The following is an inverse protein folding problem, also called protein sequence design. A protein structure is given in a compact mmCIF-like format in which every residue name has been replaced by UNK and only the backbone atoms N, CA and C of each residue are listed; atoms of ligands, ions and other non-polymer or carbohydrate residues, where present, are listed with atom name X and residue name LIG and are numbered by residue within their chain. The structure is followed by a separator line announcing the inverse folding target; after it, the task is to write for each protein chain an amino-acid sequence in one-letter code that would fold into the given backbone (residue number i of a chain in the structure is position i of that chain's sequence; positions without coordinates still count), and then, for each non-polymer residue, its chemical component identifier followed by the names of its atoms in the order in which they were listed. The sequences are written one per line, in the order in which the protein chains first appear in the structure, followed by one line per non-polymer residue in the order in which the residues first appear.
data_IF_746229374920
#
_entry.id   IF_746229374920
#
_cell.length_a   1.000
_cell.length_b   1.000
_cell.length_c   1.000
_cell.angle_alpha   90.00
_cell.angle_beta   90.00
_cell.angle_gamma   90.00
#
_symmetry.space_group_name_H-M   'P 1'
#
loop_
_entity.id
_entity.type
_entity.pdbx_description
1 polymer ?
#
# COMPACT_ATOMS: atom_id res chain seq x y z
N UNK A 1 8.40 15.49 -6.90
CA UNK A 1 9.58 16.20 -7.27
C UNK A 1 9.41 17.53 -7.88
N UNK A 2 8.25 17.61 -8.08
CA UNK A 2 8.10 19.29 -8.70
C UNK A 2 8.51 20.33 -7.29
N UNK A 3 7.74 19.94 -6.19
CA UNK A 3 7.71 20.73 -4.91
C UNK A 3 9.20 20.54 -4.33
N UNK A 4 9.23 19.93 -4.27
CA UNK A 4 11.19 19.54 -3.91
C UNK A 4 11.96 20.49 -4.66
N UNK A 5 11.67 20.89 -6.09
CA UNK A 5 12.60 21.64 -6.78
C UNK A 5 12.16 23.50 -6.04
N UNK A 6 11.10 23.79 -6.66
CA UNK A 6 11.11 24.87 -5.71
C UNK A 6 11.26 25.48 -4.60
N UNK A 7 11.34 24.70 -3.72
CA UNK A 7 11.99 24.67 -2.27
C UNK A 7 13.54 24.82 -2.71
N UNK A 8 14.11 23.69 -3.74
CA UNK A 8 15.42 24.13 -3.85
C UNK A 8 16.03 25.36 -4.48
N UNK A 9 15.12 26.46 -5.11
CA UNK A 9 15.09 27.16 -5.99
C UNK A 9 14.79 28.57 -4.53
N UNK A 10 14.43 28.42 -4.04
CA UNK A 10 14.03 29.09 -2.69
C UNK A 10 15.46 29.26 -2.58
N UNK A 11 15.60 27.93 -1.60
CA UNK A 11 16.54 28.06 -0.81
C UNK A 11 18.11 28.38 -1.22
N UNK A 12 18.18 28.06 -2.83
CA UNK A 12 19.07 28.43 -3.37
C UNK A 12 19.03 30.10 -3.35
N UNK A 13 18.41 31.19 -3.33
CA UNK A 13 17.61 32.67 -3.57
C UNK A 13 18.54 33.21 -2.20
N UNK A 14 17.55 32.24 -1.21
CA UNK A 14 17.75 32.82 0.30
C UNK A 14 19.55 32.51 0.52
N UNK A 15 20.32 31.76 0.14
CA UNK A 15 21.48 31.21 0.27
C UNK A 15 22.46 32.69 -0.47
N UNK A 16 22.22 33.32 -1.46
CA UNK A 16 23.22 33.89 -2.06
C UNK A 16 22.92 35.63 -1.61
N UNK A 17 21.43 35.62 -1.47
CA UNK A 17 21.07 37.08 -0.78
C UNK A 17 21.46 37.29 0.45
N UNK A 18 21.30 36.12 1.48
CA UNK A 18 21.70 35.66 2.49
C UNK A 18 23.22 36.41 2.98
N UNK A 19 23.94 35.62 1.99
CA UNK A 19 25.41 35.76 2.00
C UNK A 19 25.68 37.23 1.72
N UNK A 20 25.34 37.83 0.56
CA UNK A 20 25.33 39.14 0.15
C UNK A 20 25.34 40.26 1.11
N UNK A 21 23.96 40.13 1.98
CA UNK A 21 23.66 40.67 2.70
C UNK A 21 24.54 41.11 3.95
N UNK A 22 25.09 39.38 4.50
CA UNK A 22 25.96 39.68 5.43
C UNK A 22 27.01 40.24 5.30
N UNK A 23 27.87 40.14 3.97
CA UNK A 23 28.80 41.06 3.57
C UNK A 23 28.62 42.59 3.61
N UNK A 24 27.82 42.99 3.16
CA UNK A 24 27.10 44.50 3.00
C UNK A 24 27.02 44.83 4.08
N UNK A 25 26.92 43.95 5.51
CA UNK A 25 26.17 44.76 6.63
C UNK A 25 27.72 44.77 7.34
N UNK A 26 28.86 43.77 7.11
CA UNK A 26 29.91 43.14 7.53
C UNK A 26 31.23 44.53 7.62
N UNK A 27 31.18 45.17 5.75
CA UNK A 27 31.64 45.87 5.26
C UNK A 27 31.39 47.28 5.12
N UNK A 28 30.34 47.90 5.85
CA UNK A 28 30.43 49.23 6.51
C UNK A 28 31.32 50.45 6.88
N UNK A 29 31.70 51.16 5.64
CA UNK A 29 32.59 51.89 6.42
C UNK A 29 33.34 52.10 4.92
N UNK A 30 33.73 51.44 4.10
CA UNK A 30 34.68 51.61 3.00
C UNK A 30 34.05 52.04 1.58
N UNK A 31 34.98 52.75 0.47
CA UNK A 31 34.46 52.95 -1.18
C UNK A 31 34.22 51.63 -1.44
N UNK A 32 33.17 51.06 -1.58
CA UNK A 32 33.18 50.02 -2.40
C UNK A 32 32.51 49.97 -3.52
N UNK A 33 32.46 49.19 -4.61
CA UNK A 33 31.83 49.22 -5.72
C UNK A 33 30.60 48.29 -5.83
N UNK A 34 29.44 48.44 -5.27
CA UNK A 34 28.73 47.79 -5.10
C UNK A 34 27.52 46.99 -6.17
N UNK A 35 27.80 47.81 -7.34
CA UNK A 35 27.29 47.58 -8.99
C UNK A 35 27.22 45.92 -9.31
N UNK A 36 28.67 45.46 -9.14
CA UNK A 36 28.72 44.04 -9.74
C UNK A 36 28.02 43.17 -8.73
N UNK A 37 27.93 43.22 -7.27
CA UNK A 37 27.10 42.29 -6.45
C UNK A 37 25.83 42.64 -6.75
N UNK A 38 24.65 43.65 -7.31
CA UNK A 38 23.80 44.11 -7.24
C UNK A 38 23.15 43.28 -9.10
N UNK A 39 23.95 43.77 -10.11
CA UNK A 39 24.04 42.97 -11.35
C UNK A 39 23.98 41.06 -11.22
N UNK A 40 24.60 40.39 -10.07
CA UNK A 40 25.04 39.38 -9.84
C UNK A 40 23.57 38.76 -9.27
N UNK A 41 23.06 39.68 -8.39
CA UNK A 41 21.66 39.06 -7.28
C UNK A 41 20.51 39.20 -8.02
N UNK A 42 20.87 40.68 -9.42
CA UNK A 42 19.42 40.86 -10.29
C UNK A 42 19.61 39.21 -11.26
N UNK A 43 20.77 38.87 -11.46
CA UNK A 43 21.01 37.50 -12.75
C UNK A 43 20.32 36.18 -12.25
N UNK A 44 20.38 36.25 -10.74
CA UNK A 44 20.34 35.19 -10.37
C UNK A 44 18.64 35.38 -9.85
N UNK A 45 18.29 36.24 -9.94
CA UNK A 45 16.54 36.94 -9.66
C UNK A 45 15.93 36.61 -10.58
N UNK A 46 16.52 36.83 -11.62
CA UNK A 46 15.64 36.35 -12.94
C UNK A 46 15.95 35.19 -13.22
N UNK A 47 17.17 34.28 -12.88
CA UNK A 47 17.06 33.08 -13.75
C UNK A 47 16.00 32.19 -12.87
N UNK A 48 15.88 32.71 -11.52
CA UNK A 48 14.86 31.66 -10.36
C UNK A 48 13.86 32.28 -11.18
N UNK A 49 13.47 33.25 -11.35
CA UNK A 49 11.60 33.79 -12.38
C UNK A 49 11.58 32.75 -13.40
N UNK A 50 12.63 32.48 -13.97
CA UNK A 50 12.49 31.59 -15.46
C UNK A 50 12.48 30.56 -15.34
N UNK A 51 12.97 29.78 -14.17
CA UNK A 51 13.12 28.42 -13.94
C UNK A 51 12.17 27.97 -13.18
N UNK A 52 11.31 28.81 -12.24
CA UNK A 52 9.88 28.26 -11.08
C UNK A 52 8.96 27.92 -12.26
N UNK A 53 8.76 28.27 -13.49
CA UNK A 53 7.62 27.97 -14.59
C UNK A 53 7.73 27.22 -15.42
N UNK A 54 9.39 27.21 -15.82
CA UNK A 54 10.16 25.94 -16.85
C UNK A 54 10.18 24.62 -16.74
N UNK A 55 10.87 24.91 -15.40
CA UNK A 55 12.06 22.86 -14.99
C UNK A 55 10.75 22.57 -13.95
N UNK A 56 10.57 21.04 -14.51
CA UNK A 56 10.08 20.43 -13.24
C UNK A 56 10.93 19.87 -12.89
N UNK A 57 11.97 20.05 -12.35
CA UNK A 57 13.34 18.90 -11.52
C UNK A 57 14.65 19.64 -11.54
N UNK A 58 15.54 19.42 -11.02
CA UNK A 58 16.99 19.69 -11.36
C UNK A 58 17.74 18.77 -12.16
N UNK A 59 18.15 19.58 -13.27
CA UNK A 59 18.75 19.02 -14.07
C UNK A 59 20.57 19.16 -14.05
N UNK A 60 21.15 18.25 -14.83
CA UNK A 60 22.29 18.72 -15.15
C UNK A 60 23.13 19.82 -15.33
N UNK A 61 22.19 20.60 -16.72
CA UNK A 61 22.52 22.01 -16.64
C UNK A 61 22.31 23.18 -15.67
N UNK A 62 21.13 22.75 -14.81
CA UNK A 62 21.10 23.90 -13.44
C UNK A 62 22.29 23.82 -12.68
N UNK A 63 22.80 22.61 -12.31
CA UNK A 63 23.67 22.45 -11.62
C UNK A 63 25.39 22.99 -12.21
N UNK A 64 25.31 22.71 -13.25
CA UNK A 64 26.34 23.38 -13.84
C UNK A 64 26.56 25.16 -14.29
N UNK A 65 24.77 25.18 -13.99
CA UNK A 65 24.25 26.93 -14.04
C UNK A 65 24.76 27.33 -12.44
N UNK A 66 24.61 26.57 -11.61
CA UNK A 66 24.97 26.72 -10.52
C UNK A 66 26.52 26.86 -9.90
N UNK A 67 27.22 26.17 -10.34
CA UNK A 67 28.65 26.19 -10.27
C UNK A 67 29.37 27.46 -10.74
N UNK A 68 28.51 27.74 -12.28
CA UNK A 68 29.43 28.88 -12.59
C UNK A 68 28.64 30.45 -12.39
N UNK A 69 27.45 30.40 -11.07
CA UNK A 69 26.89 31.26 -10.59
C UNK A 69 27.93 31.78 -9.59
N UNK A 70 28.48 30.13 -8.70
CA UNK A 70 28.87 30.27 -7.58
C UNK A 70 30.52 31.20 -7.84
N UNK A 71 30.96 30.13 -9.07
CA UNK A 71 32.60 30.49 -9.13
C UNK A 71 32.72 32.17 -9.47
N UNK A 72 31.54 32.65 -9.88
CA UNK A 72 30.94 34.29 -10.43
C UNK A 72 30.87 35.18 -8.84
N UNK A 73 30.55 34.50 -8.29
CA UNK A 73 29.96 35.33 -6.47
C UNK A 73 31.64 35.24 -5.91
N UNK A 74 32.37 34.18 -5.72
CA UNK A 74 33.68 33.81 -5.35
C UNK A 74 34.81 34.86 -5.77
N UNK A 75 34.75 35.29 -6.94
CA UNK A 75 35.12 36.14 -7.85
C UNK A 75 34.91 37.45 -7.16
N UNK A 76 33.95 38.01 -7.34
CA UNK A 76 33.07 39.04 -6.48
C UNK A 76 33.53 39.63 -4.97
N UNK A 77 33.39 38.59 -4.31
CA UNK A 77 33.59 38.56 -2.78
C UNK A 77 34.99 38.07 -1.88
N UNK A 78 36.26 38.00 -3.38
CA UNK A 78 37.22 38.37 -2.36
C UNK A 78 38.14 36.89 -3.02
N UNK A 79 37.85 36.39 -4.48
CA UNK A 79 38.49 35.64 -4.81
C UNK A 79 39.30 34.03 -4.26
N UNK A 80 40.52 34.07 -4.33
CA UNK A 80 41.53 33.30 -3.81
C UNK A 80 41.03 33.53 -1.87
N UNK A 81 40.73 34.52 -1.09
CA UNK A 81 40.54 34.52 0.20
C UNK A 81 39.28 34.36 0.57
N UNK A 82 37.92 34.21 -0.62
CA UNK A 82 36.77 34.19 -0.54
C UNK A 82 36.71 33.21 0.64
N UNK A 83 36.01 33.52 1.68
CA UNK A 83 35.15 32.58 2.95
C UNK A 83 34.09 31.64 2.74
N UNK A 84 34.09 31.78 1.08
CA UNK A 84 32.86 30.98 0.81
C UNK A 84 33.19 29.74 -0.12
N UNK A 85 34.55 29.53 -0.51
CA UNK A 85 35.42 28.41 -1.22
C UNK A 85 34.66 26.78 -0.97
N UNK A 86 34.43 26.94 0.50
CA UNK A 86 33.84 25.29 1.21
C UNK A 86 32.74 24.81 0.15
N UNK A 87 31.59 26.08 0.22
CA UNK A 87 30.70 25.72 -0.86
C UNK A 87 30.29 25.16 -1.96
N UNK A 88 31.54 25.05 -2.55
CA UNK A 88 31.71 24.19 -3.67
C UNK A 88 30.93 22.76 -3.30
N UNK A 89 31.31 22.69 -2.10
CA UNK A 89 31.41 21.35 -1.63
C UNK A 89 29.89 20.88 -1.51
N UNK A 90 29.00 22.06 -1.62
CA UNK A 90 27.49 21.62 -1.65
C UNK A 90 26.80 21.24 -2.61
N UNK A 91 27.30 22.22 -3.30
CA UNK A 91 27.44 21.73 -5.15
C UNK A 91 27.37 20.35 -5.44
N UNK A 92 28.76 20.01 -5.27
CA UNK A 92 29.18 18.04 -5.42
C UNK A 92 28.20 17.49 -5.03
N UNK A 93 27.66 17.46 -3.19
CA UNK A 93 27.12 17.25 -2.53
C UNK A 93 25.65 16.84 -3.31
N UNK A 94 25.07 18.30 -4.14
CA UNK A 94 23.85 17.94 -4.52
C UNK A 94 23.95 17.15 -6.23
N UNK A 95 25.42 17.31 -6.36
CA UNK A 95 25.03 16.14 -7.67
C UNK A 95 25.05 14.74 -7.39
N UNK A 96 25.87 14.28 -6.49
CA UNK A 96 25.67 12.92 -5.54
C UNK A 96 24.17 12.50 -5.11
N UNK A 97 23.82 13.41 -4.93
CA UNK A 97 22.16 13.27 -4.52
C UNK A 97 21.33 12.79 -5.84
N UNK A 98 21.61 13.42 -6.49
CA UNK A 98 20.57 13.35 -7.84
C UNK A 98 20.88 12.72 -9.02
N UNK A 99 22.34 12.57 -9.10
CA UNK A 99 23.13 12.09 -10.56
C UNK A 99 23.44 10.61 -10.25
N UNK A 100 24.31 10.26 -11.58
CA UNK A 100 24.87 9.23 -10.73
C UNK A 100 26.46 9.55 -10.42
N UNK A 101 27.55 8.24 -9.72
CA UNK A 101 28.62 8.42 -9.43
C UNK A 101 29.51 9.39 -10.81
N UNK A 102 29.62 9.18 -12.20
CA UNK A 102 30.17 9.55 -12.71
C UNK A 102 29.92 11.01 -13.05
N UNK A 103 28.55 11.55 -12.95
CA UNK A 103 28.18 12.88 -12.81
C UNK A 103 28.76 13.80 -11.88
N UNK A 104 28.68 13.38 -10.91
CA UNK A 104 29.57 13.68 -9.34
C UNK A 104 31.00 13.83 -9.91
N UNK A 105 31.76 13.37 -10.34
CA UNK A 105 33.08 13.53 -10.85
C UNK A 105 33.40 14.44 -11.61
N UNK A 106 32.40 14.39 -12.87
CA UNK A 106 32.20 15.60 -13.58
C UNK A 106 31.83 16.63 -13.06
N UNK A 107 31.38 16.73 -12.25
CA UNK A 107 30.89 18.01 -11.44
C UNK A 107 32.02 18.40 -10.99
N UNK A 108 32.84 17.62 -9.95
CA UNK A 108 34.27 17.88 -8.90
C UNK A 108 35.36 18.64 -10.10
N UNK A 109 35.34 18.37 -11.43
CA UNK A 109 36.04 18.46 -12.33
C UNK A 109 35.91 19.72 -12.87
N UNK A 110 34.36 19.95 -13.05
CA UNK A 110 33.90 21.83 -13.39
C UNK A 110 34.35 22.82 -12.56
N UNK A 111 34.17 21.91 -11.37
CA UNK A 111 34.37 23.24 -9.81
C UNK A 111 35.70 23.15 -9.84
N UNK A 112 36.60 22.12 -9.84
CA UNK A 112 37.68 22.41 -9.52
C UNK A 112 38.91 23.65 -10.74
N UNK A 113 38.00 23.15 -11.99
CA UNK A 113 38.71 24.15 -13.08
C UNK A 113 38.21 25.82 -12.98
N UNK A 114 36.80 25.94 -12.22
CA UNK A 114 36.12 27.09 -12.42
C UNK A 114 37.02 27.86 -11.31
N UNK A 115 37.15 26.91 -10.01
CA UNK A 115 37.63 27.82 -8.78
C UNK A 115 39.43 27.81 -9.23
N UNK A 116 39.71 27.01 -9.68
CA UNK A 116 41.07 27.71 -10.33
C UNK A 116 40.90 28.65 -10.91
N UNK A 117 40.34 29.28 -11.95
CA UNK A 117 40.28 30.19 -12.58
C UNK A 117 40.03 31.31 -11.66
N UNK A 118 38.94 31.50 -11.14
CA UNK A 118 38.77 32.23 -9.94
C UNK A 118 39.79 32.52 -8.45
N UNK A 119 40.82 31.60 -8.50
CA UNK A 119 41.93 31.66 -7.24
C UNK A 119 43.31 32.48 -8.65
N UNK A 120 43.43 32.04 -9.84
CA UNK A 120 44.57 32.64 -10.70
C UNK A 120 43.98 33.74 -11.62
N UNK A 121 42.88 33.79 -11.63
CA UNK A 121 42.69 34.76 -12.85
C UNK A 121 42.38 36.66 -12.20
N UNK A 122 42.86 36.48 -11.19
CA UNK A 122 42.91 38.24 -10.71
C UNK A 122 43.81 39.33 -11.48
N UNK A 123 43.69 39.66 -12.26
CA UNK A 123 44.55 41.15 -12.93
C UNK A 123 45.26 39.81 -14.41
N UNK A 124 45.09 39.17 -14.23
CA UNK A 124 45.29 38.54 -15.87
C UNK A 124 44.26 38.32 -16.51
N UNK A 125 43.02 37.79 -16.17
CA UNK A 125 41.89 37.58 -16.72
C UNK A 125 40.85 38.71 -16.52
N UNK A 126 40.77 39.06 -15.05
CA UNK A 126 39.99 40.00 -14.83
C UNK A 126 40.13 41.37 -13.89
N UNK A 127 39.75 42.24 -14.78
CA UNK A 127 40.23 43.69 -13.61
C UNK A 127 39.83 43.86 -12.70
N UNK A 128 40.54 44.71 -11.95
CA UNK A 128 40.35 44.84 -10.71
C UNK A 128 39.20 45.07 -9.91
N UNK A 129 38.83 46.18 -10.88
CA UNK A 129 36.81 47.25 -10.49
C UNK A 129 36.06 45.92 -10.93
N UNK A 130 35.62 44.58 -10.76
CA UNK A 130 34.35 43.74 -10.70
C UNK A 130 34.92 42.91 -9.15
N UNK A 131 36.18 43.48 -8.82
CA UNK A 131 35.83 42.99 -7.60
C UNK A 131 35.69 43.82 -6.13
N UNK A 132 34.55 43.16 -5.50
CA UNK A 132 34.03 43.86 -4.64
C UNK A 132 34.95 44.33 -3.10
N UNK A 133 35.25 42.82 -2.63
CA UNK A 133 36.34 43.15 -1.69
C UNK A 133 37.68 42.91 -2.58
N UNK A 134 38.17 44.08 -2.12
CA UNK A 134 40.06 44.50 -2.44
C UNK A 134 40.81 43.46 -1.11
N UNK A 135 41.10 42.08 -1.44
CA UNK A 135 41.89 41.68 -0.02
C UNK A 135 43.41 41.80 -0.59
N UNK A 136 43.87 41.40 0.33
CA UNK A 136 45.62 40.93 -0.25
C UNK A 136 45.40 39.98 -1.17
N UNK A 137 46.30 39.96 -2.18
CA UNK A 137 46.65 39.01 -3.05
C UNK A 137 47.43 38.08 -2.49
N UNK A 138 47.00 36.81 -1.96
CA UNK A 138 47.98 36.02 -1.27
C UNK A 138 49.13 35.57 -2.37
N UNK A 139 50.36 35.09 -1.80
CA UNK A 139 51.54 34.68 -2.27
C UNK A 139 50.94 33.19 -3.42
N UNK A 140 51.86 33.52 -4.61
CA UNK A 140 51.10 32.39 -6.00
C UNK A 140 51.52 30.46 -5.42
N UNK A 141 52.37 30.71 -3.98
CA UNK A 141 52.84 29.14 -3.72
C UNK A 141 51.49 29.23 -2.65
N UNK A 142 51.31 30.17 -1.68
CA UNK A 142 49.86 29.93 -0.79
C UNK A 142 48.59 29.20 -1.68
N UNK A 143 48.47 29.91 -2.96
CA UNK A 143 47.31 29.89 -3.84
C UNK A 143 47.36 28.80 -4.56
N UNK A 144 48.86 27.86 -4.95
CA UNK A 144 48.89 26.95 -5.40
C UNK A 144 48.43 25.53 -4.05
N UNK A 145 48.81 26.05 -2.96
CA UNK A 145 49.02 24.72 -1.87
C UNK A 145 47.13 25.07 -1.53
N UNK A 146 46.53 26.06 -1.60
CA UNK A 146 45.00 26.37 -1.33
C UNK A 146 44.56 25.58 -2.30
N UNK A 147 44.44 25.95 -3.64
CA UNK A 147 43.85 24.86 -4.55
C UNK A 147 43.88 23.15 -4.76
N UNK A 148 45.68 23.13 -4.23
CA UNK A 148 45.32 21.61 -4.36
C UNK A 148 44.62 21.12 -3.17
N UNK A 149 44.86 21.64 -2.17
CA UNK A 149 44.17 21.02 -0.99
C UNK A 149 42.52 20.96 -1.65
N UNK A 150 42.23 21.55 -1.65
CA UNK A 150 40.61 22.12 -2.13
C UNK A 150 40.16 20.76 -3.46
N UNK A 151 41.30 20.45 -4.28
CA UNK A 151 41.36 20.23 -5.75
C UNK A 151 41.07 18.68 -5.05
N UNK A 152 42.13 17.81 -4.13
CA UNK A 152 41.82 16.96 -3.81
C UNK A 152 40.59 16.82 -3.22
N UNK A 153 40.24 17.64 -2.03
CA UNK A 153 39.22 17.32 -1.00
C UNK A 153 37.73 17.42 -1.84
N UNK A 154 37.41 17.92 -3.23
CA UNK A 154 36.63 17.93 -4.55
C UNK A 154 36.41 16.62 -5.06
N UNK A 155 37.81 15.77 -5.29
CA UNK A 155 38.02 14.43 -5.75
C UNK A 155 37.35 13.54 -4.64
N UNK A 156 37.59 13.98 -3.23
CA UNK A 156 37.29 13.09 -2.30
C UNK A 156 36.00 13.21 -1.87
N UNK A 157 35.17 14.32 -1.68
CA UNK A 157 33.76 14.38 -1.48
C UNK A 157 33.13 14.03 -2.67
N UNK A 158 33.09 14.24 -3.82
CA UNK A 158 33.11 13.60 -5.02
C UNK A 158 32.92 11.90 -4.88
N UNK A 159 34.23 11.33 -4.33
CA UNK A 159 34.17 9.99 -4.15
C UNK A 159 33.14 9.22 -3.29
N UNK A 160 32.92 9.79 -2.01
CA UNK A 160 32.92 9.29 -0.72
C UNK A 160 30.94 9.37 -1.07
N UNK A 161 30.60 11.14 -1.48
CA UNK A 161 29.25 10.97 -1.57
C UNK A 161 28.23 10.40 -2.90
N UNK A 162 29.49 9.91 -3.74
CA UNK A 162 28.73 9.46 -5.14
C UNK A 162 28.74 8.05 -4.62
N UNK A 163 29.71 7.43 -3.41
CA UNK A 163 29.44 5.98 -3.54
C UNK A 163 28.57 5.81 -2.68
N UNK A 164 28.24 6.85 -1.69
CA UNK A 164 27.14 6.75 -0.40
C UNK A 164 25.59 6.74 -1.20
N UNK A 165 25.32 7.43 -2.21
CA UNK A 165 24.24 8.03 -2.48
C UNK A 165 23.66 7.03 -3.77
N UNK A 166 24.92 6.35 -4.37
CA UNK A 166 24.39 4.82 -5.46
C UNK A 166 23.97 3.79 -4.26
N UNK A 167 25.08 3.77 -3.29
CA UNK A 167 24.41 2.71 -2.39
C UNK A 167 23.40 2.46 -1.65
N UNK A 168 23.27 4.10 -1.13
CA UNK A 168 21.77 4.28 -0.81
C UNK A 168 20.08 4.00 -1.51
N UNK A 169 20.80 4.44 -2.55
CA UNK A 169 19.86 4.22 -3.95
C UNK A 169 19.22 2.96 -4.30
N UNK A 170 20.32 1.67 -4.03
CA UNK A 170 20.47 0.52 -4.14
C UNK A 170 19.73 -0.72 -3.07
N UNK A 171 20.13 -0.33 -1.96
CA UNK A 171 19.56 -0.58 -0.73
C UNK A 171 18.38 -0.25 -0.56
N UNK A 172 17.37 0.80 -0.71
CA UNK A 172 16.14 1.27 -0.91
C UNK A 172 15.72 0.84 -1.77
N UNK A 173 16.05 0.24 -3.39
CA UNK A 173 15.51 -0.39 -4.07
C UNK A 173 15.30 -1.90 -3.78
N UNK A 174 16.50 -2.15 -2.89
CA UNK A 174 16.13 -3.81 -2.85
C UNK A 174 15.01 -4.20 -1.24
N UNK A 175 14.62 -3.16 -0.26
CA UNK A 175 13.65 -3.19 0.79
C UNK A 175 12.99 -3.45 -0.39
N UNK A 176 12.57 -2.25 -1.12
CA UNK A 176 11.51 -2.52 -1.56
C UNK A 176 10.93 -3.74 -2.26
N UNK A 177 11.63 -4.15 -3.33
CA UNK A 177 11.62 -5.10 -4.42
C UNK A 177 11.52 -6.92 -2.68
N UNK A 178 12.09 -6.32 -2.07
CA UNK A 178 11.33 -7.75 -0.93
C UNK A 178 10.44 -7.53 -0.46
N UNK A 179 9.75 -6.18 -0.04
CA UNK A 179 8.95 -5.94 0.40
C UNK A 179 7.24 -6.20 -0.36
N UNK A 180 7.59 -5.97 -1.31
CA UNK A 180 6.46 -6.25 -2.86
C UNK A 180 6.75 -7.89 -2.46
N UNK A 181 7.79 -8.33 -2.85
CA UNK A 181 7.82 -9.65 -3.29
C UNK A 181 7.23 -10.54 -2.28
N UNK A 182 7.65 -10.28 -0.81
CA UNK A 182 7.24 -10.86 0.25
C UNK A 182 5.56 -10.66 -0.03
N UNK A 183 4.43 -9.72 0.03
CA UNK A 183 3.65 -9.02 -0.07
C UNK A 183 2.82 -9.81 -1.22
N UNK A 184 3.89 -9.87 -2.18
CA UNK A 184 2.83 -10.83 -3.45
C UNK A 184 2.99 -11.95 -3.13
N UNK A 185 3.40 -12.92 -2.25
CA UNK A 185 4.33 -14.22 -1.81
C UNK A 185 2.69 -14.85 -1.17
N UNK A 186 2.25 -14.04 -0.02
CA UNK A 186 1.47 -14.18 0.52
C UNK A 186 -0.58 -14.55 -0.16
N UNK A 187 -0.72 -15.78 0.30
CA UNK A 187 -1.97 -15.68 0.06
C UNK A 187 -3.55 -14.46 0.48
N UNK A 188 -3.21 -13.41 1.40
CA UNK A 188 -4.38 -12.87 1.51
C UNK A 188 -4.08 -11.76 1.11
N UNK A 189 -5.19 -11.02 0.29
CA UNK A 189 -4.90 -10.12 -0.54
C UNK A 189 -4.98 -8.68 0.60
N UNK A 190 -3.91 -7.82 0.10
CA UNK A 190 -3.33 -6.50 0.43
C UNK A 190 -3.93 -5.20 0.06
N UNK A 191 -4.35 -4.57 0.50
CA UNK A 191 -4.56 -3.12 -0.10
C UNK A 191 -4.67 -2.44 1.27
N UNK A 192 -3.40 -1.25 0.09
CA UNK A 192 -3.08 -0.03 1.49
C UNK A 192 -3.48 1.17 0.85
N UNK A 193 -4.38 2.01 1.40
CA UNK A 193 -5.17 3.32 0.81
C UNK A 193 -4.46 4.89 1.76
N UNK A 194 -3.84 5.19 1.37
CA UNK A 194 -3.82 6.64 1.70
C UNK A 194 -4.99 7.64 2.20
N UNK A 195 -4.78 8.21 2.76
CA UNK A 195 -6.13 9.22 3.55
C UNK A 195 -6.71 10.18 2.49
N UNK A 196 -6.07 10.25 1.14
CA UNK A 196 -6.60 10.86 0.62
C UNK A 196 -7.34 9.97 -0.54
N UNK A 197 -7.13 8.85 -0.04
CA UNK A 197 -8.32 7.60 -1.11
C UNK A 197 -6.96 7.00 -2.60
N UNK A 198 -6.02 7.59 -2.23
CA UNK A 198 -5.20 7.02 -3.12
C UNK A 198 -4.46 5.51 -2.87
N UNK A 199 -4.58 4.62 -4.02
CA UNK A 199 -4.08 3.09 -3.75
C UNK A 199 -2.35 3.28 -3.76
N UNK A 200 -2.45 3.24 -2.41
CA UNK A 200 -0.53 2.75 -2.12
C UNK A 200 0.16 1.75 -2.52
N UNK A 201 -0.57 0.91 -2.20
CA UNK A 201 -0.09 -0.56 -2.39
C UNK A 201 -1.35 -1.75 -2.75
N UNK A 202 -1.28 -2.47 -3.59
CA UNK A 202 -2.27 -3.81 -4.03
C UNK A 202 -1.36 -5.06 -4.42
N UNK A 203 -1.25 -6.14 -3.49
CA UNK A 203 -1.00 -7.40 -3.76
C UNK A 203 -1.01 -8.14 -4.88
N UNK A 204 -0.66 -9.06 -5.54
CA UNK A 204 -1.42 -9.88 -6.58
C UNK A 204 -2.94 -10.80 -6.32
N UNK A 205 -2.60 -11.27 -5.09
CA UNK A 205 -3.50 -11.75 -4.60
C UNK A 205 -5.08 -10.55 -4.59
N UNK A 206 -4.71 -9.17 -4.18
CA UNK A 206 -6.07 -8.51 -3.87
C UNK A 206 -6.61 -8.65 -5.11
N UNK A 207 -5.65 -7.59 -6.15
CA UNK A 207 -6.13 -8.29 -7.98
C UNK A 207 -6.59 -9.15 -8.41
N UNK A 208 -6.42 -10.48 -7.95
CA UNK A 208 -6.89 -11.31 -8.34
C UNK A 208 -8.45 -11.71 -7.97
N UNK A 209 -8.66 -11.50 -6.66
CA UNK A 209 -9.97 -11.35 -5.76
C UNK A 209 -10.79 -10.89 -6.23
N UNK A 210 -10.60 -9.35 -6.50
CA UNK A 210 -11.73 -7.92 -6.93
C UNK A 210 -11.56 -7.86 -8.08
N UNK A 211 -10.73 -8.06 -8.99
CA UNK A 211 -10.95 -7.75 -10.01
C UNK A 211 -10.86 -8.67 -11.19
N UNK A 212 -9.88 -9.62 -10.74
CA UNK A 212 -9.74 -10.80 -12.33
C UNK A 212 -8.24 -10.14 -12.73
N UNK A 213 -8.62 -11.39 -14.00
CA UNK A 213 -7.69 -11.50 -15.26
C UNK A 213 -7.18 -10.22 -16.02
N UNK A 214 -8.72 -9.18 -15.88
CA UNK A 214 -8.52 -8.28 -17.01
C UNK A 214 -8.23 -6.92 -16.02
N UNK A 215 -7.31 -6.05 -16.33
CA UNK A 215 -6.95 -4.82 -16.33
C UNK A 215 -6.59 -3.96 -15.02
N UNK A 216 -6.12 -2.60 -15.86
CA UNK A 216 -5.69 -1.81 -15.26
C UNK A 216 -5.34 -1.60 -13.56
N UNK A 217 -3.84 -0.44 -13.70
CA UNK A 217 -3.38 -0.45 -12.38
C UNK A 217 -4.54 0.66 -11.64
N UNK A 218 -5.39 0.34 -11.35
CA UNK A 218 -6.29 1.44 -10.52
C UNK A 218 -5.36 2.20 -9.03
N UNK A 219 -5.60 3.79 -9.79
CA UNK A 219 -5.08 5.03 -8.33
C UNK A 219 -5.60 5.31 -7.32
N UNK A 220 -6.74 4.92 -7.88
CA UNK A 220 -7.96 5.93 -6.78
C UNK A 220 -9.13 5.12 -5.92
N UNK A 221 -9.45 4.53 -4.59
CA UNK A 221 -9.99 3.79 -4.34
C UNK A 221 -12.10 4.30 -4.96
N UNK A 222 -11.79 5.35 -5.49
CA UNK A 222 -12.82 5.80 -6.34
C UNK A 222 -13.42 5.39 -7.30
N UNK A 223 -12.06 4.69 -8.20
CA UNK A 223 -12.73 3.65 -9.23
C UNK A 223 -12.72 2.29 -9.33
N UNK A 224 -12.81 1.61 -7.79
CA UNK A 224 -13.39 0.22 -7.63
C UNK A 224 -14.69 0.43 -7.98
N UNK A 225 -15.15 -0.63 -7.96
CA UNK A 225 -16.69 -1.40 -8.77
C UNK A 225 -17.26 -1.15 -7.42
N UNK A 226 -18.91 -0.32 -7.65
CA UNK A 226 -19.69 -0.27 -6.21
C UNK A 226 -19.59 -1.35 -5.48
N UNK A 227 -19.72 -2.76 -6.00
CA UNK A 227 -19.36 -4.09 -5.31
C UNK A 227 -18.69 -4.61 -4.46
N UNK A 228 -16.97 -3.48 -5.06
CA UNK A 228 -15.95 -3.91 -4.24
C UNK A 228 -15.98 -2.70 -3.33
N UNK A 229 -16.29 -1.88 -3.43
CA UNK A 229 -16.43 -0.55 -2.47
C UNK A 229 -17.51 -1.02 -0.96
N UNK A 230 -18.52 -1.97 -1.00
CA UNK A 230 -19.42 -2.75 -0.09
C UNK A 230 -18.54 -3.37 1.07
N UNK A 231 -17.58 -3.74 0.24
CA UNK A 231 -16.19 -4.89 0.88
C UNK A 231 -15.94 -3.85 2.14
N UNK A 232 -16.04 -2.54 1.59
CA UNK A 232 -14.72 -1.78 2.91
C UNK A 232 -16.07 -0.56 3.72
N UNK A 233 -17.32 -0.62 3.06
CA UNK A 233 -18.16 0.36 4.08
C UNK A 233 -18.12 -0.21 5.87
N UNK A 234 -17.90 -0.77 5.82
CA UNK A 234 -18.22 -1.24 7.32
C UNK A 234 -17.11 -1.46 8.26
N UNK A 235 -16.91 -1.14 9.81
CA UNK A 235 -15.90 -1.10 10.58
C UNK A 235 -15.52 -2.12 11.44
N UNK A 236 -16.44 -3.30 11.07
CA UNK A 236 -16.25 -4.43 11.84
C UNK A 236 -15.56 -5.02 11.47
N UNK A 237 -14.29 -6.49 12.45
CA UNK A 237 -13.30 -6.84 12.10
C UNK A 237 -13.70 -7.74 11.56
N UNK A 238 -12.85 -8.58 10.91
CA UNK A 238 -13.22 -10.25 10.72
C UNK A 238 -15.03 -10.53 9.65
N UNK A 239 -14.69 -9.40 9.13
CA UNK A 239 -16.42 -9.70 8.37
C UNK A 239 -16.58 -10.54 7.37
N UNK A 240 -17.05 -11.26 7.63
CA UNK A 240 -17.38 -12.80 6.06
C UNK A 240 -18.40 -11.77 5.25
N UNK A 241 -18.01 -12.14 4.06
CA UNK A 241 -18.84 -11.35 2.59
C UNK A 241 -18.75 -12.33 2.13
N UNK A 242 -19.49 -12.69 1.13
CA UNK A 242 -19.91 -13.64 -0.23
C UNK A 242 -19.62 -12.74 -1.74
N UNK A 243 -18.75 -13.03 -2.27
CA UNK A 243 -18.16 -12.27 -3.09
C UNK A 243 -17.69 -12.68 -4.26
N UNK A 244 -18.47 -12.81 -5.73
CA UNK A 244 -18.60 -13.89 -6.61
C UNK A 244 -18.65 -15.29 -6.31
N UNK A 245 -19.59 -15.69 -5.67
CA UNK A 245 -19.40 -17.16 -4.89
C UNK A 245 -18.75 -17.71 -4.39
N UNK A 246 -17.48 -16.83 -3.70
CA UNK A 246 -16.51 -17.58 -2.41
C UNK A 246 -16.90 -16.73 -1.80
N UNK A 247 -15.99 -16.95 -0.42
CA UNK A 247 -16.41 -16.13 0.98
C UNK A 247 -15.51 -15.59 1.37
N UNK A 248 -15.28 -14.30 1.96
CA UNK A 248 -14.24 -13.55 2.38
C UNK A 248 -13.87 -12.91 3.89
N UNK A 249 -12.81 -13.29 4.25
CA UNK A 249 -12.92 -11.86 5.53
C UNK A 249 -12.34 -10.87 5.29
N UNK A 250 -12.85 -9.97 5.23
CA UNK A 250 -12.50 -8.04 5.23
C UNK A 250 -11.86 -7.72 6.40
N UNK A 251 -10.87 -7.55 6.79
CA UNK A 251 -10.41 -6.84 7.64
C UNK A 251 -9.54 -5.49 7.69
N UNK A 252 -9.93 -4.14 8.72
CA UNK A 252 -9.37 -2.99 8.42
C UNK A 252 -8.56 -2.54 9.29
N UNK A 253 -7.33 -2.20 9.11
CA UNK A 253 -6.47 -1.94 10.15
C UNK A 253 -6.07 -0.27 9.76
N UNK A 254 -5.91 0.45 10.79
CA UNK A 254 -5.00 1.72 10.32
C UNK A 254 -4.14 1.96 10.66
N UNK A 255 -2.99 2.83 9.44
CA UNK A 255 -2.21 3.39 9.90
C UNK A 255 -1.48 3.93 11.12
N UNK A 256 -0.34 3.58 11.48
CA UNK A 256 0.15 4.32 12.38
C UNK A 256 0.42 6.00 11.64
N UNK A 257 -0.18 6.81 13.26
CA UNK A 257 -0.21 8.16 13.07
C UNK A 257 -1.33 8.80 11.92
N UNK A 258 -2.07 7.82 11.62
CA UNK A 258 -3.44 8.21 10.41
C UNK A 258 -2.98 8.45 9.45
N UNK A 259 -1.98 7.64 8.34
CA UNK A 259 -1.31 8.29 7.47
C UNK A 259 -2.49 7.20 6.19
N UNK A 260 -3.23 6.42 6.52
CA UNK A 260 -4.11 5.66 5.81
C UNK A 260 -4.18 4.44 6.43
N UNK A 261 -4.91 3.37 5.60
CA UNK A 261 -5.49 2.76 6.36
C UNK A 261 -5.33 1.21 5.10
N UNK A 262 -5.15 -0.32 5.96
CA UNK A 262 -4.95 -1.25 5.04
C UNK A 262 -6.06 -2.09 5.64
N UNK A 263 -6.34 -2.92 4.10
CA UNK A 263 -7.04 -3.93 4.02
C UNK A 263 -6.75 -5.09 3.43
N UNK A 264 -6.91 -5.97 4.40
CA UNK A 264 -6.60 -7.74 4.23
C UNK A 264 -7.97 -8.57 4.11
N UNK A 265 -7.79 -9.36 3.05
CA UNK A 265 -8.89 -10.14 2.22
C UNK A 265 -8.60 -11.70 2.27
N UNK A 266 -9.20 -12.14 3.31
CA UNK A 266 -9.03 -13.62 3.41
C UNK A 266 -9.80 -14.77 2.74
N UNK A 267 -9.54 -15.35 1.37
CA UNK A 267 -10.43 -16.16 1.25
C UNK A 267 -10.64 -17.68 2.29
N UNK A 268 -11.84 -17.19 2.91
CA UNK A 268 -12.44 -18.52 3.69
C UNK A 268 -13.05 -19.54 3.15
N UNK A 269 -13.12 -19.68 1.34
CA UNK A 269 -14.14 -20.85 0.89
C UNK A 269 -13.53 -22.02 0.96
N UNK A 270 -12.70 -22.71 1.17
CA UNK A 270 -12.45 -23.77 1.50
C UNK A 270 -12.28 -24.39 2.99
N UNK A 271 -11.68 -23.03 3.93
CA UNK A 271 -12.36 -23.37 5.43
C UNK A 271 -13.88 -23.87 5.47
N UNK A 272 -14.60 -23.05 5.11
CA UNK A 272 -16.34 -23.02 4.84
C UNK A 272 -16.63 -24.14 4.70
N UNK A 273 -16.18 -24.73 3.15
CA UNK A 273 -16.61 -26.29 2.70
C UNK A 273 -16.35 -27.37 3.74
N UNK A 274 -15.01 -27.13 4.68
CA UNK A 274 -14.51 -28.20 5.46
C UNK A 274 -15.24 -28.29 6.44
N UNK A 275 -15.71 -26.89 6.98
CA UNK A 275 -16.98 -26.69 8.48
C UNK A 275 -18.18 -27.53 8.01
N UNK A 276 -18.72 -26.69 6.77
CA UNK A 276 -19.67 -28.26 6.30
C UNK A 276 -19.32 -29.72 6.15
N UNK A 277 -18.45 -29.51 5.80
CA UNK A 277 -18.24 -31.48 5.63
C UNK A 277 -17.98 -31.81 6.69
N UNK A 278 -17.58 -31.29 7.49
CA UNK A 278 -17.05 -31.93 8.87
C UNK A 278 -18.79 -31.84 9.79
N UNK A 279 -19.89 -31.04 10.05
CA UNK A 279 -20.77 -30.54 10.20
C UNK A 279 -22.16 -32.01 9.96
N UNK A 280 -21.48 -32.58 8.24
CA UNK A 280 -22.14 -33.49 7.83
C UNK A 280 -21.61 -34.91 8.25
N UNK A 281 -20.52 -35.06 8.70
CA UNK A 281 -19.73 -36.11 9.11
C UNK A 281 -20.23 -36.53 10.63
N UNK A 282 -20.51 -35.52 11.66
CA UNK A 282 -20.70 -35.56 13.01
C UNK A 282 -22.36 -36.28 12.88
N UNK A 283 -23.12 -35.50 11.70
CA UNK A 283 -24.73 -35.95 11.90
C UNK A 283 -24.52 -37.36 11.12
N UNK A 284 -23.81 -38.06 10.28
CA UNK A 284 -23.25 -39.21 9.66
C UNK A 284 -23.27 -40.24 10.96
N UNK A 285 -21.98 -39.17 12.15
CA UNK A 285 -21.81 -40.60 12.67
C UNK A 285 -22.76 -40.61 13.93
N UNK A 286 -23.53 -39.70 14.27
CA UNK A 286 -24.48 -39.82 15.29
C UNK A 286 -25.45 -40.80 14.23
N UNK A 287 -26.03 -40.50 13.16
CA UNK A 287 -26.97 -41.55 12.97
C UNK A 287 -26.52 -43.02 12.97
N UNK A 288 -25.16 -43.31 12.88
CA UNK A 288 -24.31 -44.48 12.74
C UNK A 288 -24.48 -45.14 14.18
N UNK A 289 -24.52 -44.65 15.15
CA UNK A 289 -24.28 -44.61 16.11
C UNK A 289 -26.07 -45.29 17.11
N UNK A 290 -27.09 -44.35 16.02
CA UNK A 290 -28.81 -45.25 16.42
C UNK A 290 -28.73 -45.57 15.42
N UNK A 291 -27.81 -46.09 14.48
CA UNK A 291 -28.46 -47.18 13.27
C UNK A 291 -28.80 -48.60 13.47
N UNK A 292 -28.39 -48.76 14.88
CA UNK A 292 -29.35 -50.53 15.35
C UNK A 292 -30.78 -50.08 16.08
N UNK A 293 -30.81 -48.73 16.60
CA UNK A 293 -31.95 -48.51 17.24
C UNK A 293 -33.07 -48.42 16.26
N UNK A 294 -32.75 -47.54 15.14
CA UNK A 294 -33.92 -47.67 14.09
C UNK A 294 -34.09 -48.43 12.95
N UNK A 295 -33.03 -49.62 13.13
CA UNK A 295 -33.26 -50.94 12.53
C UNK A 295 -34.12 -51.55 13.37
N UNK A 296 -34.09 -51.53 14.67
CA UNK A 296 -34.84 -52.10 15.70
C UNK A 296 -36.30 -51.19 15.59
N UNK A 297 -36.23 -50.23 15.70
CA UNK A 297 -37.90 -49.29 15.19
C UNK A 297 -38.31 -49.40 13.68
N UNK A 298 -37.50 -49.86 12.54
CA UNK A 298 -38.18 -50.01 11.47
C UNK A 298 -38.41 -51.68 11.42
N UNK A 299 -37.94 -52.43 11.96
CA UNK A 299 -38.04 -53.84 12.25
C UNK A 299 -39.71 -53.98 13.11
N UNK A 300 -39.80 -53.39 14.52
CA UNK A 300 -41.46 -53.90 14.73
C UNK A 300 -42.39 -53.46 13.84
N UNK A 301 -43.08 -52.07 13.22
CA UNK A 301 -43.55 -51.60 12.29
C UNK A 301 -43.76 -52.84 11.60
N UNK A 302 -42.77 -53.09 10.90
CA UNK A 302 -42.43 -54.68 9.45
C UNK A 302 -43.11 -55.28 9.82
N UNK A 303 -42.76 -56.23 11.11
CA UNK A 303 -43.31 -57.46 11.64
C UNK A 303 -44.64 -57.43 12.06
N UNK A 304 -45.40 -55.88 12.59
CA UNK A 304 -46.72 -55.79 12.86
C UNK A 304 -47.19 -55.74 11.89
N UNK A 305 -47.13 -54.87 10.22
CA UNK A 305 -47.43 -55.45 9.62
C UNK A 305 -48.29 -56.62 8.87
N UNK A 306 -46.39 -57.19 9.05
CA UNK A 306 -46.56 -58.92 8.19
C UNK A 306 -47.35 -60.12 9.24
N UNK A 307 -47.50 -59.48 10.71
CA UNK A 307 -48.53 -60.37 11.38
C UNK A 307 -50.08 -60.09 11.23
N UNK A 308 -50.13 -58.93 10.73
CA UNK A 308 -51.62 -58.96 10.98
C UNK A 308 -52.20 -59.31 9.19
N UNK A 309 -51.21 -59.02 8.35
CA UNK A 309 -51.54 -59.95 6.89
C UNK A 309 -51.58 -60.57 7.09
N UNK A 310 -50.18 -61.52 7.79
CA UNK A 310 -50.67 -63.49 7.49
C UNK A 310 -52.21 -63.93 8.30
N UNK A 311 -52.38 -63.13 9.38
CA UNK A 311 -53.69 -63.22 9.92
C UNK A 311 -54.80 -63.12 8.83
N UNK A 312 -54.91 -61.90 8.51
CA UNK A 312 -55.99 -61.55 7.41
C UNK A 312 -55.52 -62.73 6.27
N UNK A 313 -54.63 -62.92 5.83
CA UNK A 313 -54.55 -64.03 4.65
C UNK A 313 -54.43 -65.62 4.64
N UNK A 314 -54.38 -66.27 6.12
CA UNK A 314 -54.90 -67.51 6.40
C UNK A 314 -56.16 -67.21 6.78
N UNK A 315 -56.92 -66.57 6.95
CA UNK A 315 -58.50 -66.56 7.20
C UNK A 315 -58.86 -67.08 8.76
N UNK A 316 -57.73 -66.97 9.67
CA UNK A 316 -57.74 -67.36 11.05
C UNK A 316 -58.52 -66.23 11.54
N UNK A 317 -59.27 -65.01 11.28
CA UNK A 317 -60.23 -64.64 11.81
C UNK A 317 -61.27 -64.19 10.97
N UNK A 318 -62.59 -64.84 11.32
CA UNK A 318 -63.66 -63.81 10.45
C UNK A 318 -64.83 -63.18 11.29
N UNK A 319 -64.41 -62.40 12.39
CA UNK A 319 -64.89 -61.15 12.48
C UNK A 319 -64.71 -60.64 12.17
N UNK A 320 -66.00 -59.39 11.55
CA UNK A 320 -65.83 -58.38 10.67
C UNK A 320 -64.78 -57.18 11.64
N UNK A 321 -65.24 -57.07 12.77
CA UNK A 321 -64.67 -55.98 13.38
C UNK A 321 -63.23 -56.21 13.69
N UNK A 322 -62.89 -57.64 13.82
CA UNK A 322 -61.51 -57.82 13.65
C UNK A 322 -60.80 -57.72 12.91
N UNK A 323 -61.21 -57.81 11.99
CA UNK A 323 -60.88 -58.04 10.41
C UNK A 323 -60.29 -56.22 9.94
N UNK A 324 -61.44 -55.63 9.96
CA UNK A 324 -61.22 -54.05 9.89
C UNK A 324 -60.34 -53.59 11.07
N UNK A 325 -60.11 -53.96 12.54
CA UNK A 325 -59.25 -53.80 12.96
C UNK A 325 -57.14 -53.81 12.26
N UNK A 326 -57.47 -55.05 12.36
CA UNK A 326 -56.31 -55.48 11.51
C UNK A 326 -55.57 -54.85 10.32
N UNK A 327 -56.73 -54.19 9.24
CA UNK A 327 -56.26 -53.56 8.25
C UNK A 327 -55.84 -52.07 8.66
N UNK A 328 -56.74 -51.46 9.90
CA UNK A 328 -56.38 -50.41 10.63
C UNK A 328 -54.98 -50.47 11.08
N UNK A 329 -54.70 -51.46 11.74
CA UNK A 329 -52.86 -51.72 12.21
C UNK A 329 -51.96 -51.23 11.04
N UNK A 330 -52.24 -52.26 9.94
CA UNK A 330 -51.14 -52.62 9.12
C UNK A 330 -51.29 -50.57 8.21
N UNK A 331 -52.41 -50.11 8.25
CA UNK A 331 -52.61 -48.59 8.04
C UNK A 331 -51.37 -47.85 8.30
N UNK A 332 -51.91 -47.84 9.74
CA UNK A 332 -51.24 -46.95 10.95
C UNK A 332 -49.77 -47.21 11.08
N UNK A 333 -49.20 -48.26 11.39
CA UNK A 333 -47.95 -48.54 10.90
C UNK A 333 -46.97 -48.28 9.43
N UNK A 334 -47.68 -48.49 8.68
CA UNK A 334 -47.30 -48.00 7.20
C UNK A 334 -46.92 -46.37 7.37
N UNK A 335 -47.90 -45.76 7.65
CA UNK A 335 -47.45 -44.07 8.06
C UNK A 335 -46.62 -44.25 9.40
N UNK A 336 -46.52 -44.80 10.23
CA UNK A 336 -45.29 -44.56 10.54
C UNK A 336 -43.91 -44.98 10.38
N UNK A 337 -43.70 -46.03 9.68
CA UNK A 337 -43.19 -46.47 8.83
C UNK A 337 -42.35 -44.86 7.66
N UNK A 338 -43.50 -44.68 7.04
CA UNK A 338 -43.35 -43.23 6.25
C UNK A 338 -42.65 -42.60 6.83
N UNK A 339 -43.08 -42.23 8.13
CA UNK A 339 -42.67 -41.16 8.99
C UNK A 339 -41.32 -41.00 9.19
N UNK A 340 -40.95 -42.35 9.88
CA UNK A 340 -39.40 -42.57 10.39
C UNK A 340 -38.42 -42.75 9.06
N UNK A 341 -39.04 -43.45 7.99
CA UNK A 341 -37.68 -43.26 6.72
C UNK A 341 -37.80 -41.67 6.28
N UNK A 342 -39.02 -40.77 6.33
CA UNK A 342 -38.79 -39.64 5.89
C UNK A 342 -37.79 -39.23 6.92
N UNK A 343 -38.01 -38.95 8.58
CA UNK A 343 -37.05 -38.12 9.25
C UNK A 343 -35.84 -38.48 9.37
N UNK A 344 -35.61 -39.83 8.87
CA UNK A 344 -34.37 -40.62 8.96
C UNK A 344 -33.32 -39.76 7.32
N UNK A 345 -34.21 -39.88 6.41
CA UNK A 345 -33.95 -38.75 4.71
C UNK A 345 -33.36 -37.46 5.11
N UNK A 346 -34.05 -37.00 6.30
CA UNK A 346 -34.06 -35.38 6.38
C UNK A 346 -33.18 -34.96 6.96
N UNK A 347 -32.64 -35.69 7.93
CA UNK A 347 -31.30 -35.51 9.13
C UNK A 347 -30.03 -36.10 8.40
N UNK A 348 -29.99 -37.04 7.23
CA UNK A 348 -28.91 -36.93 6.12
C UNK A 348 -28.95 -36.31 5.30
N UNK A 349 -29.67 -35.46 5.12
CA UNK A 349 -29.56 -33.75 3.76
C UNK A 349 -28.65 -32.82 4.23
N UNK A 350 -27.90 -32.51 2.99
CA UNK A 350 -27.61 -31.09 3.40
C UNK A 350 -28.82 -30.28 3.69
N UNK A 351 -29.05 -29.51 4.74
CA UNK A 351 -29.84 -27.84 4.64
C UNK A 351 -29.25 -27.10 4.13
N UNK A 352 -30.01 -26.98 2.72
CA UNK A 352 -29.60 -25.40 1.92
C UNK A 352 -30.35 -24.28 3.34
N UNK A 353 -29.44 -23.61 3.62
CA UNK A 353 -30.23 -22.33 4.52
C UNK A 353 -30.70 -21.43 3.80
N UNK A 354 -31.85 -21.02 2.92
CA UNK A 354 -32.15 -19.94 2.58
C UNK A 354 -32.39 -18.75 3.15
N UNK A 355 -31.42 -17.28 3.23
CA UNK A 355 -31.78 -16.09 4.21
C UNK A 355 -32.94 -15.48 3.62
N UNK A 356 -33.51 -15.11 4.18
CA UNK A 356 -34.79 -13.55 3.55
C UNK A 356 -34.88 -12.59 4.96
N UNK A 357 -35.31 -11.39 4.31
CA UNK A 357 -35.87 -10.76 5.34
C UNK A 357 -37.21 -11.18 6.00
N UNK A 358 -37.62 -11.13 7.28
CA UNK A 358 -38.93 -12.12 7.77
C UNK A 358 -39.49 -11.38 8.65
N UNK A 359 -40.76 -11.05 8.71
CA UNK A 359 -41.50 -10.38 9.74
C UNK A 359 -41.50 -11.44 10.87
N UNK A 360 -40.97 -10.95 12.14
CA UNK A 360 -40.85 -11.85 13.47
C UNK A 360 -42.26 -12.00 13.65
N UNK A 361 -42.78 -11.00 13.69
CA UNK A 361 -44.56 -11.01 13.75
C UNK A 361 -45.41 -12.19 13.73
N UNK A 362 -45.56 -11.99 11.77
CA UNK A 362 -46.62 -12.57 10.84
C UNK A 362 -45.60 -13.95 11.19
N UNK A 363 -44.58 -14.10 11.00
CA UNK A 363 -44.08 -15.77 11.51
C UNK A 363 -44.59 -16.55 12.58
N UNK A 364 -44.28 -15.70 13.88
CA UNK A 364 -45.43 -16.77 14.89
C UNK A 364 -46.41 -16.72 14.96
N UNK A 365 -47.14 -15.56 14.74
CA UNK A 365 -48.75 -15.80 14.26
C UNK A 365 -48.97 -17.20 13.42
N UNK A 366 -48.08 -17.22 11.80
CA UNK A 366 -48.87 -18.37 11.24
C UNK A 366 -48.13 -19.49 11.99
N UNK A 367 -47.41 -19.38 12.92
CA UNK A 367 -46.60 -20.87 13.44
C UNK A 367 -47.69 -21.23 14.47
N UNK A 368 -48.38 -20.25 15.37
CA UNK A 368 -49.55 -20.00 16.24
C UNK A 368 -50.69 -21.00 15.66
N UNK A 369 -51.20 -20.11 14.35
CA UNK A 369 -52.41 -21.14 13.60
C UNK A 369 -52.02 -22.04 13.62
N UNK A 370 -50.94 -22.50 12.90
CA UNK A 370 -50.43 -24.15 11.80
C UNK A 370 -50.29 -24.66 13.30
N UNK A 371 -50.15 -24.76 14.52
CA UNK A 371 -50.26 -25.42 15.69
C UNK A 371 -51.67 -25.53 16.10
N UNK A 372 -52.34 -24.64 16.35
CA UNK A 372 -54.09 -24.30 16.18
C UNK A 372 -54.84 -25.60 15.45
N UNK A 373 -54.33 -26.01 14.18
CA UNK A 373 -55.00 -26.47 13.53
C UNK A 373 -54.91 -27.96 13.56
N UNK A 374 -53.94 -28.47 14.07
CA UNK A 374 -53.81 -29.59 14.35
C UNK A 374 -52.84 -29.80 15.59
N UNK A 375 -54.10 -31.15 16.15
CA UNK A 375 -53.90 -31.13 17.73
C UNK A 375 -53.02 -32.18 18.34
N UNK A 376 -52.29 -32.60 17.79
CA UNK A 376 -51.65 -33.97 17.76
C UNK A 376 -50.18 -34.06 18.24
N UNK A 377 -50.01 -32.65 18.67
CA UNK A 377 -48.18 -32.27 19.84
C UNK A 377 -48.97 -31.88 20.87
#
# INVERSE_FOLDING_TARGET
MERNFKWFLFLRTFFYYSTLSIEILLLRGESYHFLPLFVFALVILIDNLINIFRTKGITFRVITLEIIYFSVFLMLTGDAQSPFIPFYFVLILLAAANFSVSKTFVTAGIVSVLHGIVMFGRGAIFPEFIFFLKLPTPSTLESILVYTIYFLLYFFVAAISGYIAERLKVEVERLRITTEDILNAIEPGIITIGNNGKILFMNRAAKEFLLGEDTAQLKHFEEFPPEVKRLFENHEKDREVEFKGRIFSVSRYLLHNGLGEIFVITDLTEIKEMEKKLILFDRMATLGKFAADIAHEIRNPVMSIKGSAELLYRGKVKDKDEVEKLWKYIFSESQRLEKLTRDFLNFSKEIKIERSSVNLCELLKSCIDTMSFNPVF
#
